data_IF_703467260473
#
_entry.id   IF_703467260473
#
_cell.length_a   1.000
_cell.length_b   1.000
_cell.length_c   1.000
_cell.angle_alpha   90.00
_cell.angle_beta   90.00
_cell.angle_gamma   90.00
#
_symmetry.space_group_name_H-M   'P 1'
#
loop_
_entity.id
_entity.type
_entity.pdbx_description
1 polymer ?
#
# COMPACT_ATOMS: atom_id res chain seq x y z
N UNK A 1 51.86 37.38 -29.45
CA UNK A 1 51.23 35.93 -29.17
C UNK A 1 50.14 36.13 -29.08
N UNK A 2 49.06 35.17 -30.37
CA UNK A 2 47.53 35.10 -30.21
C UNK A 2 46.95 34.08 -28.99
N UNK A 3 45.80 34.57 -29.14
CA UNK A 3 44.75 33.43 -27.72
C UNK A 3 44.94 32.33 -28.04
N UNK A 4 44.85 31.74 -29.48
CA UNK A 4 45.13 30.25 -30.09
C UNK A 4 46.41 29.95 -30.29
N UNK A 5 47.37 31.07 -30.55
CA UNK A 5 48.30 30.26 -29.97
C UNK A 5 48.55 29.74 -28.51
N UNK A 6 48.14 30.53 -27.62
CA UNK A 6 48.52 30.20 -25.98
C UNK A 6 47.55 28.97 -25.80
N UNK A 7 46.00 28.94 -26.57
CA UNK A 7 45.54 27.73 -26.52
C UNK A 7 46.30 26.16 -26.29
N UNK A 8 47.08 26.16 -27.44
CA UNK A 8 48.03 25.24 -27.45
C UNK A 8 49.26 24.80 -26.69
N UNK A 9 49.35 25.41 -26.02
CA UNK A 9 50.57 25.27 -25.10
C UNK A 9 49.82 24.42 -23.73
N UNK A 10 50.84 23.08 -22.60
CA UNK A 10 50.60 22.98 -21.95
C UNK A 10 50.14 23.78 -20.58
N UNK A 11 49.33 23.37 -19.72
CA UNK A 11 48.73 24.36 -19.04
C UNK A 11 49.38 25.18 -17.87
N UNK A 12 50.82 24.61 -17.53
CA UNK A 12 51.60 25.32 -16.86
C UNK A 12 52.32 26.42 -17.72
N UNK A 13 52.80 26.26 -19.17
CA UNK A 13 53.57 27.23 -20.23
C UNK A 13 52.07 28.55 -20.64
N UNK A 14 51.09 28.54 -19.91
CA UNK A 14 49.93 29.39 -20.70
C UNK A 14 50.46 30.76 -19.64
N UNK A 15 50.20 32.11 -20.40
CA UNK A 15 50.76 33.06 -20.07
C UNK A 15 49.64 33.58 -19.43
N UNK A 16 49.96 34.44 -18.62
CA UNK A 16 48.69 34.72 -16.97
C UNK A 16 47.88 35.27 -17.49
N UNK A 17 47.90 35.96 -19.30
CA UNK A 17 46.33 36.90 -19.91
C UNK A 17 45.47 35.75 -20.17
N UNK A 18 46.21 34.88 -20.18
CA UNK A 18 45.21 33.61 -21.18
C UNK A 18 44.20 32.45 -20.31
N UNK A 19 43.22 32.95 -20.67
CA UNK A 19 42.09 32.50 -19.36
C UNK A 19 40.99 31.66 -20.77
N UNK A 20 41.12 30.46 -20.40
CA UNK A 20 40.14 29.17 -21.51
C UNK A 20 38.94 29.46 -21.52
N UNK A 21 38.27 29.57 -22.47
CA UNK A 21 36.95 29.33 -22.57
C UNK A 21 36.25 28.38 -21.46
N UNK A 22 35.26 29.09 -20.78
CA UNK A 22 34.36 27.84 -20.24
C UNK A 22 33.98 27.04 -20.45
N UNK A 23 34.80 25.40 -19.85
CA UNK A 23 34.16 23.96 -20.60
C UNK A 23 35.63 23.84 -21.00
N UNK A 24 36.87 24.32 -21.66
CA UNK A 24 37.54 23.79 -22.22
C UNK A 24 39.14 22.97 -20.94
N UNK A 25 38.55 23.85 -20.26
CA UNK A 25 39.55 22.83 -19.14
C UNK A 25 39.36 21.32 -18.91
N UNK A 26 40.36 20.30 -19.09
CA UNK A 26 40.41 19.05 -18.49
C UNK A 26 39.41 18.48 -17.50
N UNK A 27 38.15 18.12 -17.99
CA UNK A 27 37.40 17.78 -16.85
C UNK A 27 37.67 16.61 -15.97
N UNK A 28 37.72 17.01 -14.76
CA UNK A 28 37.88 16.15 -14.19
C UNK A 28 37.30 14.23 -14.43
N UNK A 29 37.55 13.54 -14.48
CA UNK A 29 36.76 12.32 -14.85
C UNK A 29 35.54 12.28 -14.09
N UNK A 30 34.93 11.76 -14.04
CA UNK A 30 33.43 11.93 -14.07
C UNK A 30 33.66 10.40 -12.69
N UNK A 31 33.24 11.35 -11.49
CA UNK A 31 33.75 11.04 -9.90
C UNK A 31 33.37 9.15 -10.17
N UNK A 32 33.72 8.42 -9.57
CA UNK A 32 33.12 7.19 -9.06
C UNK A 32 31.81 7.21 -8.00
N UNK A 33 30.84 6.34 -8.71
CA UNK A 33 29.87 6.77 -7.59
C UNK A 33 30.18 6.32 -6.24
N UNK A 34 29.55 7.24 -5.42
CA UNK A 34 29.84 6.66 -3.88
C UNK A 34 29.44 5.50 -3.13
N UNK A 35 30.12 5.02 -2.52
CA UNK A 35 29.88 3.79 -1.79
C UNK A 35 28.77 3.87 -0.68
N UNK A 36 27.76 3.64 -0.50
CA UNK A 36 26.73 3.27 0.45
C UNK A 36 27.23 3.82 2.09
N UNK A 37 26.98 5.01 2.57
CA UNK A 37 26.89 5.49 3.51
C UNK A 37 27.94 6.31 3.77
N UNK A 38 28.60 6.83 2.78
CA UNK A 38 29.69 7.43 3.03
C UNK A 38 29.59 8.97 2.58
N UNK A 39 29.73 9.74 3.66
CA UNK A 39 29.27 11.49 3.53
C UNK A 39 30.82 12.12 4.09
N UNK A 40 31.74 11.40 3.19
CA UNK A 40 32.72 12.49 2.65
C UNK A 40 32.71 13.52 2.00
N UNK A 41 33.35 14.85 2.23
CA UNK A 41 32.52 16.41 1.59
C UNK A 41 32.04 16.22 0.52
N UNK A 42 30.91 16.44 0.54
CA UNK A 42 29.92 16.80 -0.24
C UNK A 42 30.27 17.97 -1.24
N UNK A 43 30.67 17.97 -2.40
CA UNK A 43 31.09 19.31 -3.43
C UNK A 43 29.46 19.60 -3.63
N UNK A 44 29.52 21.34 -3.71
CA UNK A 44 28.79 21.52 -4.12
C UNK A 44 27.56 20.87 -5.44
N UNK A 45 26.42 20.54 -5.04
CA UNK A 45 25.92 19.73 -5.87
C UNK A 45 25.78 18.40 -5.95
N UNK A 46 26.14 17.92 -4.81
CA UNK A 46 26.18 16.60 -4.87
C UNK A 46 25.23 15.99 -3.72
N UNK A 47 24.25 14.77 -3.98
CA UNK A 47 23.39 14.68 -2.88
C UNK A 47 23.86 13.27 -2.56
N UNK A 48 24.44 12.70 -1.27
CA UNK A 48 24.50 11.42 -1.19
C UNK A 48 22.61 11.01 -0.90
N UNK A 49 22.72 9.33 -0.86
CA UNK A 49 21.49 8.75 -0.69
C UNK A 49 21.37 8.92 0.42
N UNK A 50 20.61 9.49 1.27
CA UNK A 50 20.11 9.80 2.86
C UNK A 50 19.72 8.18 3.34
N UNK A 51 20.42 7.99 4.34
CA UNK A 51 20.19 6.40 4.88
C UNK A 51 18.16 6.15 4.60
N UNK A 52 17.44 7.58 5.13
CA UNK A 52 16.16 7.61 5.37
C UNK A 52 15.27 7.19 4.03
N UNK A 53 16.23 7.29 2.94
CA UNK A 53 15.32 7.99 1.52
C UNK A 53 15.04 5.93 1.19
N UNK A 54 15.71 5.38 1.49
CA UNK A 54 15.54 3.67 1.83
C UNK A 54 14.27 3.27 2.22
N UNK A 55 14.26 3.70 3.74
CA UNK A 55 13.29 3.43 4.68
C UNK A 55 12.25 4.22 4.18
N UNK A 56 11.72 5.22 3.24
CA UNK A 56 10.73 5.77 2.59
C UNK A 56 10.22 5.42 1.60
N UNK A 57 11.23 5.28 0.56
CA UNK A 57 10.97 4.38 -0.22
C UNK A 57 10.30 3.11 -0.40
N UNK A 58 10.55 2.27 1.16
CA UNK A 58 10.02 0.72 0.92
C UNK A 58 8.60 1.46 1.43
N UNK A 59 8.37 2.09 2.50
CA UNK A 59 6.90 2.61 3.33
C UNK A 59 6.27 2.86 1.89
N UNK A 60 6.43 3.75 1.08
CA UNK A 60 5.90 4.12 -0.31
C UNK A 60 5.36 2.85 -1.18
N UNK A 61 6.54 2.05 -1.17
CA UNK A 61 6.14 0.75 -1.55
C UNK A 61 5.32 -0.43 -1.08
N UNK A 62 5.20 -0.48 0.00
CA UNK A 62 4.27 -1.13 0.73
C UNK A 62 2.33 -0.50 0.83
N UNK A 63 2.64 0.52 1.00
CA UNK A 63 1.52 1.27 1.26
C UNK A 63 0.87 1.23 -0.50
N UNK A 64 1.21 1.87 -1.48
CA UNK A 64 1.09 1.96 -2.93
C UNK A 64 0.31 0.39 -3.51
N UNK A 65 1.18 -0.47 -2.78
CA UNK A 65 0.34 -2.25 -3.07
C UNK A 65 -0.95 -2.42 -2.26
N UNK A 66 -1.05 -1.87 -0.97
CA UNK A 66 -2.08 -1.68 -0.28
C UNK A 66 -3.25 -0.86 -0.42
N UNK A 67 -2.40 0.30 -0.94
CA UNK A 67 -3.47 1.76 -1.38
C UNK A 67 -2.97 2.55 -3.60
N UNK A 68 -2.86 1.74 -4.36
CA UNK A 68 -3.46 1.96 -5.56
C UNK A 68 -3.39 3.28 -5.37
N UNK A 69 -4.67 3.40 -5.21
CA UNK A 69 -5.25 5.22 -5.05
C UNK A 69 -4.78 6.06 -4.84
N UNK A 70 -3.50 5.64 -3.99
CA UNK A 70 -2.88 6.92 -3.15
C UNK A 70 -1.55 7.58 -4.24
N UNK A 71 -1.35 6.67 -5.28
CA UNK A 71 -0.34 6.86 -5.97
C UNK A 71 -0.65 8.17 -6.68
N UNK A 72 -1.61 8.61 -6.55
CA UNK A 72 -2.35 10.12 -7.34
C UNK A 72 -1.97 11.40 -6.48
N UNK A 73 -0.88 11.35 -5.40
CA UNK A 73 -0.81 12.01 -4.45
C UNK A 73 0.61 12.16 -3.95
N UNK A 74 1.55 12.20 -5.03
CA UNK A 74 3.13 11.97 -5.29
C UNK A 74 3.58 12.84 -3.89
N UNK A 75 3.08 14.13 -3.61
CA UNK A 75 4.33 15.27 -2.85
C UNK A 75 3.30 14.70 -1.18
N UNK A 76 2.59 14.26 -1.29
CA UNK A 76 1.71 13.85 -0.08
C UNK A 76 2.27 12.65 0.97
N UNK A 77 2.58 11.43 -0.39
CA UNK A 77 3.37 10.53 0.01
C UNK A 77 5.03 10.61 -0.04
N UNK A 78 5.78 11.60 -0.36
CA UNK A 78 6.96 11.80 0.28
C UNK A 78 7.19 12.45 1.23
N UNK A 79 6.07 13.33 1.64
CA UNK A 79 6.02 14.36 3.19
C UNK A 79 5.33 13.03 3.95
N UNK A 80 4.88 12.04 3.99
CA UNK A 80 4.61 11.47 4.83
C UNK A 80 5.29 10.61 5.36
N UNK A 81 5.88 9.59 4.23
CA UNK A 81 7.15 8.59 4.30
C UNK A 81 8.40 9.31 4.87
N UNK A 82 9.31 10.63 4.38
CA UNK A 82 10.26 11.26 4.56
C UNK A 82 10.11 11.60 6.05
N UNK A 83 8.57 11.55 6.89
CA UNK A 83 8.33 11.91 8.23
C UNK A 83 8.56 10.76 9.69
N UNK A 84 7.74 9.62 8.83
CA UNK A 84 7.75 8.24 9.03
C UNK A 84 9.51 8.02 9.17
N UNK A 85 10.07 7.54 8.55
CA UNK A 85 11.47 7.28 7.87
C UNK A 85 12.21 8.20 8.95
N UNK A 86 12.27 9.35 9.45
CA UNK A 86 13.07 10.29 10.18
C UNK A 86 13.06 9.73 11.42
N UNK A 87 11.30 9.88 11.61
CA UNK A 87 10.68 9.87 13.27
C UNK A 87 11.28 8.32 13.60
N UNK A 88 11.48 7.31 12.99
CA UNK A 88 11.37 5.74 13.28
C UNK A 88 12.91 5.83 13.32
N UNK A 89 14.21 6.31 12.88
CA UNK A 89 15.47 6.44 12.70
C UNK A 89 16.04 6.62 14.35
N UNK A 90 15.23 7.94 14.53
CA UNK A 90 14.95 8.87 16.09
C UNK A 90 14.98 7.76 17.05
N UNK A 91 13.78 7.60 16.71
CA UNK A 91 13.12 6.25 17.70
C UNK A 91 14.57 5.11 17.99
N UNK A 92 14.66 4.84 16.87
CA UNK A 92 16.07 3.47 16.98
C UNK A 92 17.45 3.97 17.36
N UNK A 93 17.39 5.34 17.16
CA UNK A 93 18.45 5.86 17.67
C UNK A 93 18.54 5.72 19.28
N UNK A 94 17.08 6.75 20.05
CA UNK A 94 16.98 6.98 21.18
C UNK A 94 16.78 5.22 22.03
N UNK A 95 16.22 4.33 21.69
CA UNK A 95 15.78 3.18 21.81
C UNK A 95 17.79 2.31 21.93
N UNK A 96 18.97 2.17 21.15
CA UNK A 96 19.61 2.13 21.41
C UNK A 96 20.82 2.63 22.32
N UNK A 97 20.83 4.60 22.62
CA UNK A 97 21.38 5.19 23.70
C UNK A 97 21.21 6.09 24.63
N UNK A 98 20.00 5.74 24.81
CA UNK A 98 19.23 5.90 25.83
C UNK A 98 18.50 7.29 25.50
N UNK A 99 17.60 8.19 26.48
CA UNK A 99 17.24 9.49 26.38
C UNK A 99 17.83 10.03 27.08
N UNK A 100 18.77 9.55 28.11
CA UNK A 100 20.01 10.25 28.23
C UNK A 100 21.35 10.41 27.75
N UNK A 101 22.18 11.29 27.96
CA UNK A 101 23.26 11.64 27.53
C UNK A 101 24.28 11.28 28.70
N UNK A 102 25.71 10.35 28.19
CA UNK A 102 27.08 10.54 29.14
C UNK A 102 26.94 11.28 30.87
N UNK A 103 26.70 12.62 30.32
CA UNK A 103 26.53 13.80 31.51
C UNK A 103 25.33 13.49 32.33
N UNK A 104 24.37 12.53 32.19
CA UNK A 104 22.75 12.67 32.63
C UNK A 104 22.29 13.68 32.20
N UNK A 105 22.18 14.33 31.02
CA UNK A 105 21.50 15.50 30.60
C UNK A 105 20.39 14.74 29.54
N UNK A 106 19.56 15.28 29.49
CA UNK A 106 18.20 14.90 28.71
C UNK A 106 18.86 15.37 27.12
N UNK A 107 18.82 14.24 25.95
CA UNK A 107 19.12 14.63 24.81
C UNK A 107 18.09 15.13 24.29
N UNK A 108 17.84 16.30 24.25
CA UNK A 108 16.54 17.84 24.11
C UNK A 108 16.31 17.90 23.07
N UNK A 109 17.43 17.99 21.80
CA UNK A 109 17.56 18.33 20.03
C UNK A 109 16.81 17.11 19.57
N UNK A 110 17.33 16.27 19.96
CA UNK A 110 17.00 14.60 19.42
C UNK A 110 14.96 14.56 19.80
N UNK A 111 14.57 14.54 20.85
CA UNK A 111 13.57 14.59 21.30
C UNK A 111 12.64 15.56 20.58
N UNK A 112 13.07 16.77 20.75
CA UNK A 112 12.54 17.72 19.92
C UNK A 112 12.24 17.28 18.56
N UNK A 113 13.25 16.58 18.01
CA UNK A 113 12.95 16.43 16.40
C UNK A 113 12.03 15.37 16.17
N UNK A 114 12.35 14.61 16.73
CA UNK A 114 11.03 13.17 17.53
C UNK A 114 9.83 13.50 17.12
N UNK A 115 9.35 14.64 18.21
CA UNK A 115 7.99 15.05 18.62
C UNK A 115 7.50 15.75 17.35
N UNK A 116 8.83 16.29 16.59
CA UNK A 116 8.35 17.68 15.20
C UNK A 116 7.75 16.24 13.87
N UNK A 117 8.87 15.37 14.09
CA UNK A 117 8.24 14.36 12.91
C UNK A 117 7.20 13.33 12.98
N UNK A 118 7.09 13.06 14.49
CA UNK A 118 5.88 12.59 14.85
C UNK A 118 4.30 12.95 14.64
N UNK A 119 4.74 13.92 15.08
CA UNK A 119 3.39 15.46 14.72
C UNK A 119 3.14 14.96 13.07
N UNK A 120 3.58 15.50 12.29
CA UNK A 120 3.98 15.34 10.36
C UNK A 120 3.91 14.33 10.21
N UNK A 121 4.03 13.35 10.89
CA UNK A 121 3.95 12.26 10.37
C UNK A 121 1.93 11.92 10.94
N UNK A 122 2.02 12.35 11.84
CA UNK A 122 0.82 12.43 12.21
C UNK A 122 -0.38 12.88 11.53
N UNK A 123 0.17 14.22 10.92
CA UNK A 123 -0.95 15.08 10.52
C UNK A 123 -0.75 14.64 8.77
N UNK A 124 0.20 14.28 8.02
CA UNK A 124 0.22 13.38 6.96
C UNK A 124 -0.72 12.31 6.63
N UNK A 125 -0.78 11.24 8.24
CA UNK A 125 -1.87 10.45 7.97
C UNK A 125 -3.30 10.48 7.68
N UNK A 126 -3.77 11.93 8.66
CA UNK A 126 -4.54 12.21 8.34
C UNK A 126 -5.08 12.36 7.11
N UNK A 127 -4.37 13.15 6.32
CA UNK A 127 -4.18 13.61 4.77
C UNK A 127 -4.59 12.78 3.99
N UNK A 128 -4.17 11.36 4.16
CA UNK A 128 -4.31 10.41 3.20
C UNK A 128 -5.34 9.82 3.93
N UNK A 129 -5.81 10.04 4.88
CA UNK A 129 -7.08 9.13 5.84
C UNK A 129 -6.75 7.54 6.06
N UNK A 130 -5.52 7.48 6.29
CA UNK A 130 -4.81 6.71 6.71
C UNK A 130 -5.15 6.18 8.57
N UNK A 131 -5.78 7.52 9.26
CA UNK A 131 -5.77 6.98 10.52
C UNK A 131 -7.38 6.36 10.49
N UNK A 132 -7.95 5.87 11.60
CA UNK A 132 -8.97 5.02 11.81
C UNK A 132 -10.17 5.99 11.69
N UNK A 133 -9.94 7.84 12.28
CA UNK A 133 -11.10 8.74 12.22
C UNK A 133 -11.55 8.93 10.66
N UNK A 134 -10.47 9.22 9.87
CA UNK A 134 -10.61 9.31 8.66
C UNK A 134 -11.02 8.34 7.91
N UNK A 135 -10.62 6.85 8.02
CA UNK A 135 -11.10 5.70 7.40
C UNK A 135 -12.54 5.68 8.07
N UNK A 136 -12.98 5.68 8.62
CA UNK A 136 -14.62 5.90 9.23
C UNK A 136 -15.30 6.88 8.07
N UNK A 137 -14.61 8.00 8.39
CA UNK A 137 -15.50 9.37 7.60
C UNK A 137 -15.01 8.63 6.02
N UNK A 138 -14.56 8.50 5.53
CA UNK A 138 -14.08 7.65 4.17
C UNK A 138 -15.37 6.86 3.69
N UNK A 139 -15.42 6.12 4.61
CA UNK A 139 -16.57 4.88 4.45
C UNK A 139 -17.95 5.44 4.90
N UNK A 140 -18.15 6.73 5.80
CA UNK A 140 -19.41 7.09 5.43
C UNK A 140 -19.60 7.55 4.62
N UNK A 141 -19.16 8.82 4.29
CA UNK A 141 -18.93 9.20 3.08
C UNK A 141 -18.55 8.39 1.49
N UNK A 142 -18.87 7.01 1.49
CA UNK A 142 -19.14 5.97 0.36
C UNK A 142 -20.10 5.63 0.65
N UNK A 143 -20.63 5.21 1.47
CA UNK A 143 -21.99 4.77 1.78
C UNK A 143 -22.82 5.62 1.52
N UNK A 144 -22.80 7.23 1.83
CA UNK A 144 -23.65 7.95 1.75
C UNK A 144 -23.54 8.02 0.37
N UNK A 145 -22.58 8.37 -0.58
CA UNK A 145 -22.83 8.69 -1.85
C UNK A 145 -23.37 7.43 -2.70
N UNK A 146 -23.24 6.17 -2.17
CA UNK A 146 -24.00 4.95 -2.77
C UNK A 146 -25.36 4.91 -2.63
N UNK A 147 -25.71 5.31 -1.65
CA UNK A 147 -27.06 6.17 -0.95
C UNK A 147 -27.66 7.06 -1.75
N UNK A 148 -27.16 7.80 -2.03
CA UNK A 148 -27.74 8.91 -3.07
C UNK A 148 -27.39 8.88 -4.14
N UNK A 149 -27.14 7.59 -4.88
CA UNK A 149 -26.83 7.38 -6.89
C UNK A 149 -25.93 7.74 -7.11
N UNK A 150 -25.04 8.37 -6.35
CA UNK A 150 -24.03 9.27 -7.30
C UNK A 150 -22.54 8.09 -7.44
N UNK A 151 -22.15 7.26 -6.58
CA UNK A 151 -21.57 6.03 -7.07
C UNK A 151 -22.23 5.13 -7.56
N UNK A 152 -22.41 4.85 -8.67
CA UNK A 152 -23.51 3.62 -8.80
C UNK A 152 -22.66 2.18 -8.32
N UNK A 153 -23.01 1.67 -7.38
CA UNK A 153 -22.48 0.05 -7.42
C UNK A 153 -22.97 -0.62 -8.44
N UNK A 154 -21.55 -0.91 -8.91
CA UNK A 154 -21.23 -1.59 -10.35
C UNK A 154 -21.43 -2.68 -10.04
N UNK A 155 -22.34 -3.51 -9.19
CA UNK A 155 -23.40 -4.95 -9.12
C UNK A 155 -24.28 -4.27 -10.00
N UNK A 156 -23.75 -5.38 -11.09
CA UNK A 156 -24.74 -5.34 -12.15
C UNK A 156 -25.65 -6.85 -11.45
N UNK A 157 -26.78 -6.30 -11.15
CA UNK A 157 -27.87 -7.35 -10.55
C UNK A 157 -28.02 -8.47 -11.24
N UNK A 158 -28.15 -8.03 -12.49
CA UNK A 158 -28.20 -9.35 -13.38
C UNK A 158 -27.01 -10.08 -13.43
N UNK A 159 -26.22 -10.14 -13.05
CA UNK A 159 -24.97 -11.04 -13.48
C UNK A 159 -24.83 -11.86 -12.29
N UNK A 160 -25.19 -10.54 -11.20
CA UNK A 160 -25.38 -11.39 -9.58
C UNK A 160 -26.73 -12.58 -9.32
N UNK A 161 -27.56 -12.23 -10.11
CA UNK A 161 -28.81 -13.17 -10.26
C UNK A 161 -28.72 -13.94 -11.15
N UNK A 162 -27.72 -14.10 -11.98
CA UNK A 162 -27.17 -15.17 -13.15
C UNK A 162 -25.65 -16.34 -12.60
N UNK A 163 -25.26 -15.95 -11.48
CA UNK A 163 -24.28 -16.06 -10.95
C UNK A 163 -25.11 -17.16 -9.61
N UNK A 164 -25.95 -16.09 -9.03
CA UNK A 164 -26.73 -17.44 -8.19
C UNK A 164 -27.81 -18.49 -8.17
N UNK A 165 -28.35 -18.34 -9.80
CA UNK A 165 -28.93 -19.44 -10.77
C UNK A 165 -27.76 -20.03 -11.28
N UNK A 166 -26.69 -19.88 -11.53
CA UNK A 166 -25.64 -21.48 -12.06
C UNK A 166 -25.07 -21.68 -10.98
N UNK A 167 -24.84 -21.33 -9.41
CA UNK A 167 -24.85 -21.55 -8.03
C UNK A 167 -26.10 -22.58 -7.46
N UNK A 168 -26.77 -22.18 -7.81
CA UNK A 168 -28.07 -23.54 -7.36
C UNK A 168 -28.22 -24.23 -8.38
N UNK A 169 -27.91 -24.20 -9.76
CA UNK A 169 -27.73 -25.51 -10.66
C UNK A 169 -26.76 -26.30 -10.01
N UNK A 170 -25.63 -25.90 -10.22
CA UNK A 170 -24.29 -26.34 -9.92
C UNK A 170 -24.27 -27.20 -8.46
N UNK A 171 -25.20 -26.66 -7.67
CA UNK A 171 -25.46 -27.50 -5.89
C UNK A 171 -26.37 -28.89 -6.53
N UNK A 172 -25.82 -29.87 -6.60
CA UNK A 172 -26.55 -31.16 -6.74
C UNK A 172 -27.02 -31.52 -5.94
N UNK A 173 -26.74 -31.28 -4.02
CA UNK A 173 -27.32 -32.03 -2.91
C UNK A 173 -28.30 -31.89 -2.91
N UNK A 174 -29.47 -30.82 -2.82
CA UNK A 174 -30.30 -30.31 -2.61
C UNK A 174 -31.69 -30.63 -3.67
N UNK A 175 -31.36 -30.34 -4.89
CA UNK A 175 -32.45 -31.02 -5.90
C UNK A 175 -32.27 -32.70 -5.50
N UNK A 176 -31.09 -33.04 -5.54
CA UNK A 176 -31.18 -34.48 -5.54
C UNK A 176 -31.53 -35.38 -4.01
N UNK A 177 -31.73 -33.97 -2.97
CA UNK A 177 -32.72 -34.77 -1.50
C UNK A 177 -34.11 -34.40 -1.91
N UNK A 178 -34.58 -33.19 -3.04
CA UNK A 178 -36.06 -33.14 -2.76
C UNK A 178 -36.96 -33.97 -3.78
N UNK A 179 -35.61 -34.69 -5.32
CA UNK A 179 -36.58 -35.29 -5.90
C UNK A 179 -36.20 -37.27 -4.87
N UNK A 180 -35.42 -37.25 -3.67
CA UNK A 180 -35.70 -38.38 -2.99
C UNK A 180 -36.76 -38.43 -2.19
N UNK A 181 -37.28 -37.30 -1.38
CA UNK A 181 -38.64 -37.00 -0.26
C UNK A 181 -39.73 -36.84 -1.53
N UNK A 182 -39.28 -36.50 -3.01
CA UNK A 182 -40.90 -36.67 -3.60
C UNK A 182 -41.09 -38.19 -4.29
N UNK A 183 -40.11 -39.39 -4.19
CA UNK A 183 -39.92 -40.58 -4.73
C UNK A 183 -40.33 -41.44 -3.50
N UNK A 184 -39.70 -41.11 -2.37
CA UNK A 184 -40.29 -41.55 -1.06
C UNK A 184 -42.14 -41.41 -0.55
N UNK A 185 -42.60 -40.13 -1.32
CA UNK A 185 -44.19 -40.02 -1.20
C UNK A 185 -44.53 -40.54 -2.12
N UNK A 186 -44.40 -40.51 -3.21
CA UNK A 186 -44.73 -41.60 -4.60
C UNK A 186 -44.67 -42.98 -3.87
N UNK A 187 -43.92 -43.47 -3.24
CA UNK A 187 -44.39 -45.14 -3.24
C UNK A 187 -45.04 -45.44 -1.55
N UNK A 188 -45.05 -44.53 -1.15
CA UNK A 188 -46.07 -44.40 0.06
C UNK A 188 -47.32 -44.17 -0.28
N UNK A 189 -47.67 -43.64 -1.46
CA UNK A 189 -49.07 -43.47 -1.66
C UNK A 189 -49.62 -44.66 -2.72
N UNK A 190 -48.34 -45.37 -3.16
CA UNK A 190 -48.76 -46.93 -3.74
C UNK A 190 -48.90 -47.90 -2.95
N UNK A 191 -48.11 -47.86 -1.67
CA UNK A 191 -48.15 -48.60 -0.88
C UNK A 191 -49.37 -48.65 0.20
N UNK A 192 -50.03 -47.65 0.03
CA UNK A 192 -51.74 -47.10 0.85
C UNK A 192 -52.39 -47.76 -0.29
N UNK A 193 -52.30 -47.67 -1.47
CA UNK A 193 -53.75 -48.22 -2.89
C UNK A 193 -53.50 -49.85 -2.54
N UNK A 194 -52.23 -50.46 -2.03
CA UNK A 194 -52.07 -52.37 -1.94
C UNK A 194 -52.59 -53.18 -0.98
N UNK A 195 -53.42 -52.03 0.31
CA UNK A 195 -53.70 -52.66 1.20
C UNK A 195 -54.94 -53.65 0.86
N UNK A 196 -54.56 -55.03 0.79
CA UNK A 196 -55.98 -55.72 0.49
C UNK A 196 -57.00 -55.64 1.31
N UNK A 197 -58.12 -55.13 1.52
CA UNK A 197 -59.77 -55.18 2.16
C UNK A 197 -60.08 -56.95 2.29
N UNK A 198 -59.27 -57.41 3.55
CA UNK A 198 -59.45 -58.35 3.73
C UNK A 198 -61.11 -57.79 4.37
N UNK A 199 -61.96 -57.57 4.10
CA UNK A 199 -63.75 -57.67 4.73
C UNK A 199 -64.13 -59.29 4.32
N UNK A 200 -63.71 -60.49 4.70
CA UNK A 200 -64.10 -61.63 4.49
C UNK A 200 -63.30 -63.07 5.93
N UNK A 201 -63.98 -62.00 7.10
CA UNK A 201 -63.73 -63.32 7.88
C UNK A 201 -64.92 -63.48 8.75
N UNK A 202 -65.56 -63.90 8.34
CA UNK A 202 -66.48 -65.01 9.33
C UNK A 202 -68.10 -64.24 10.33
N UNK A 203 -69.54 -64.19 10.08
CA UNK A 203 -70.28 -64.39 10.62
C UNK A 203 -70.44 -65.16 11.45
N UNK A 204 -70.51 -65.55 12.38
CA UNK A 204 -71.11 -67.01 13.34
C UNK A 204 -72.79 -66.92 13.36
N UNK A 205 -73.32 -67.62 12.43
CA UNK A 205 -75.01 -68.17 12.93
C UNK A 205 -74.96 -69.15 14.04
N UNK A 206 -75.59 -68.10 15.21
CA UNK A 206 -76.67 -69.15 15.72
C UNK A 206 -77.61 -68.02 16.31
#
# INVERSE_FOLDING_TARGET
>A
MTAREAAALPSEERPAWYRPPKGAGNGSPPAEAFSDGNVEQLGPGHRSPRVYSRIAAALVGGLIEQRPDLATYPESLASWSDSEARAALLRAYLDEHGMLDDTGEARETLLRQLDRFERRAADARQRLGLDPRSEAELALLRARAMREGQLAPTVDLSQLAEMGRAALDSSDPVRAALDRVRAEAANTALAAESIPNDEDTERPTI
#
